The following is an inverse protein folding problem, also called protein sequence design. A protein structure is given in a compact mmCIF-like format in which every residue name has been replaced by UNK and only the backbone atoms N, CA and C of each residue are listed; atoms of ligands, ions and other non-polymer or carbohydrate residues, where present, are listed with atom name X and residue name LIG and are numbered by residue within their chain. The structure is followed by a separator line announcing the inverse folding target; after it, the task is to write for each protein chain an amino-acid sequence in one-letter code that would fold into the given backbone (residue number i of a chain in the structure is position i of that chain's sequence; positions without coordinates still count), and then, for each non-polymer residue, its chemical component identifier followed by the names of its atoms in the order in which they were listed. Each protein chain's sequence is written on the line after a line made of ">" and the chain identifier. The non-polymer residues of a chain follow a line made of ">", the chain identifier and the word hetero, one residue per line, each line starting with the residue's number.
data_IF_971273894084
#
_entry.id   IF_971273894084
#
_cell.length_a   1.000
_cell.length_b   1.000
_cell.length_c   1.000
_cell.angle_alpha   90.00
_cell.angle_beta   90.00
_cell.angle_gamma   90.00
#
_symmetry.space_group_name_H-M   'P 1'
#
loop_
_entity.id
_entity.type
_entity.pdbx_description
1 polymer ?
#
# COMPACT_ATOMS: atom_id res chain seq x y z
N UNK A 1 -89.30 29.13 42.75
CA UNK A 1 -88.16 27.73 42.90
C UNK A 1 -87.01 27.93 42.03
N UNK A 2 -85.98 28.66 41.56
CA UNK A 2 -85.12 28.98 41.07
C UNK A 2 -84.15 27.66 41.06
N UNK A 3 -84.01 26.74 40.29
CA UNK A 3 -82.59 26.07 39.93
C UNK A 3 -81.44 26.53 39.01
N UNK A 4 -80.41 26.99 39.78
CA UNK A 4 -79.40 27.30 39.44
C UNK A 4 -78.94 26.03 38.62
N UNK A 5 -77.94 26.36 37.75
CA UNK A 5 -77.41 25.36 36.97
C UNK A 5 -76.33 26.13 36.71
N UNK A 6 -75.27 25.35 37.99
CA UNK A 6 -73.17 26.06 37.41
C UNK A 6 -72.50 25.45 36.42
N UNK A 7 -72.36 26.27 36.19
CA UNK A 7 -71.42 26.57 34.71
C UNK A 7 -70.11 25.26 35.37
N UNK A 8 -69.36 24.45 34.77
CA UNK A 8 -68.55 23.64 34.75
C UNK A 8 -67.23 24.68 33.50
N UNK A 9 -66.17 24.60 34.81
CA UNK A 9 -65.05 24.96 34.03
C UNK A 9 -64.19 23.88 33.11
N UNK A 10 -63.60 24.46 32.05
CA UNK A 10 -63.21 23.68 30.95
C UNK A 10 -61.37 22.98 31.67
N UNK A 11 -61.35 21.69 31.27
CA UNK A 11 -60.20 21.49 32.31
C UNK A 11 -59.25 21.81 31.69
N UNK A 12 -57.85 22.03 32.43
CA UNK A 12 -56.62 22.80 32.24
C UNK A 12 -55.54 21.70 31.18
N UNK A 13 -54.92 22.72 30.29
CA UNK A 13 -53.43 22.56 30.43
C UNK A 13 -53.14 21.75 28.83
N UNK A 14 -53.81 21.97 27.83
CA UNK A 14 -53.24 21.51 26.58
C UNK A 14 -53.31 23.02 25.87
N UNK A 15 -52.23 23.84 25.67
CA UNK A 15 -52.20 24.69 24.59
C UNK A 15 -52.67 24.45 23.14
N UNK A 16 -53.61 25.07 22.82
CA UNK A 16 -53.56 24.86 20.82
C UNK A 16 -52.25 24.55 20.37
N UNK A 17 -52.04 23.57 19.14
CA UNK A 17 -51.13 23.16 18.67
C UNK A 17 -51.09 24.29 17.44
N UNK A 18 -49.95 24.83 17.81
CA UNK A 18 -49.94 26.08 16.52
C UNK A 18 -48.59 25.70 15.79
N UNK A 19 -48.57 25.71 14.31
CA UNK A 19 -48.64 26.56 12.93
C UNK A 19 -46.76 27.14 13.78
N UNK A 20 -45.81 26.79 13.46
CA UNK A 20 -44.49 27.02 13.57
C UNK A 20 -44.04 26.84 15.39
N UNK A 21 -44.78 26.54 16.40
CA UNK A 21 -44.56 26.20 17.72
C UNK A 21 -43.47 25.43 17.96
N UNK A 22 -41.98 25.87 18.34
CA UNK A 22 -41.06 24.67 18.60
C UNK A 22 -41.80 24.12 20.21
N UNK A 23 -41.80 23.16 19.96
CA UNK A 23 -42.19 21.86 21.35
C UNK A 23 -41.27 21.08 21.36
N UNK A 24 -41.00 20.43 22.88
CA UNK A 24 -40.30 19.44 23.22
C UNK A 24 -41.14 18.17 23.23
N UNK A 25 -40.84 17.22 22.07
CA UNK A 25 -41.63 15.93 22.37
C UNK A 25 -40.81 14.79 22.99
N UNK A 26 -40.92 14.17 23.72
CA UNK A 26 -40.53 12.69 24.02
C UNK A 26 -40.02 11.87 23.23
N UNK A 27 -39.13 10.78 22.89
CA UNK A 27 -38.62 10.32 21.34
C UNK A 27 -39.66 9.35 21.43
N UNK A 28 -40.05 8.62 22.16
CA UNK A 28 -41.26 7.63 22.10
C UNK A 28 -42.82 7.85 21.55
N UNK A 29 -42.70 9.13 21.54
CA UNK A 29 -43.84 9.99 20.82
C UNK A 29 -43.90 10.44 19.17
N UNK A 30 -42.64 9.82 19.12
CA UNK A 30 -42.34 10.41 17.50
C UNK A 30 -42.06 8.77 16.76
N UNK A 31 -42.86 9.44 15.59
CA UNK A 31 -43.78 8.43 14.73
C UNK A 31 -42.85 8.72 13.12
N UNK A 32 -42.31 7.67 12.59
CA UNK A 32 -42.08 8.20 10.92
C UNK A 32 -43.63 8.71 10.29
N UNK A 33 -43.37 9.87 9.39
CA UNK A 33 -44.87 10.03 8.81
C UNK A 33 -44.46 8.89 6.98
N UNK A 34 -45.82 8.50 7.03
CA UNK A 34 -45.82 7.88 5.94
C UNK A 34 -46.02 8.35 4.64
N UNK A 35 -45.76 9.93 4.76
CA UNK A 35 -45.70 11.00 3.47
C UNK A 35 -44.53 11.34 3.16
N UNK A 36 -43.59 10.28 3.70
CA UNK A 36 -41.96 10.78 3.46
C UNK A 36 -41.95 10.60 1.76
N UNK A 37 -41.14 11.76 1.03
CA UNK A 37 -40.65 12.07 -0.29
C UNK A 37 -39.78 10.90 -0.68
N UNK A 38 -38.94 11.16 0.24
CA UNK A 38 -37.82 9.84 -0.17
C UNK A 38 -38.60 8.55 0.23
N UNK A 39 -38.11 7.77 -0.61
CA UNK A 39 -38.59 6.56 -0.52
C UNK A 39 -37.42 5.42 -0.56
N UNK A 40 -36.33 5.82 -0.95
CA UNK A 40 -35.08 4.87 -0.31
C UNK A 40 -34.70 5.69 1.07
N UNK A 41 -34.73 4.27 1.60
CA UNK A 41 -34.13 4.77 3.39
C UNK A 41 -32.94 5.10 3.42
N UNK A 42 -32.06 5.76 4.81
CA UNK A 42 -31.04 6.01 4.92
C UNK A 42 -29.65 4.71 5.08
N UNK A 43 -29.05 4.82 4.36
CA UNK A 43 -28.26 3.86 4.87
C UNK A 43 -27.44 3.58 6.54
N UNK A 44 -27.20 2.34 6.51
CA UNK A 44 -26.43 2.48 7.82
C UNK A 44 -25.90 3.11 8.23
N UNK A 45 -24.54 3.80 7.77
CA UNK A 45 -23.41 4.11 8.24
C UNK A 45 -24.08 5.67 8.20
N UNK A 46 -25.00 6.33 7.31
CA UNK A 46 -25.72 7.37 7.31
C UNK A 46 -26.07 8.03 8.79
N UNK A 47 -26.88 7.13 9.39
CA UNK A 47 -27.42 7.20 10.77
C UNK A 47 -26.67 6.69 11.57
N UNK A 48 -25.39 6.52 11.50
CA UNK A 48 -24.31 6.19 12.34
C UNK A 48 -23.92 7.73 12.53
N UNK A 49 -23.50 7.88 11.19
CA UNK A 49 -22.48 9.15 11.05
C UNK A 49 -23.57 10.55 12.06
N UNK A 50 -25.07 10.34 11.67
CA UNK A 50 -25.88 11.25 12.79
C UNK A 50 -26.04 11.18 14.09
N UNK A 51 -25.97 9.82 14.67
CA UNK A 51 -25.87 9.43 15.72
C UNK A 51 -24.71 9.95 16.23
N UNK A 52 -23.62 9.77 15.65
CA UNK A 52 -22.05 10.27 16.16
C UNK A 52 -22.24 11.99 16.31
N UNK A 53 -23.09 12.35 14.99
CA UNK A 53 -23.37 14.01 15.16
C UNK A 53 -23.77 14.70 16.31
N UNK A 54 -24.80 14.06 16.26
CA UNK A 54 -25.84 14.37 17.84
C UNK A 54 -25.47 14.00 18.99
N UNK A 55 -24.78 13.09 19.41
CA UNK A 55 -24.07 12.62 20.50
C UNK A 55 -23.10 14.12 20.29
N UNK A 56 -22.04 14.44 19.59
CA UNK A 56 -21.09 15.71 19.98
C UNK A 56 -21.40 16.81 20.39
N UNK A 57 -23.02 16.78 19.46
CA UNK A 57 -23.18 18.55 19.34
C UNK A 57 -24.17 19.00 19.67
N UNK A 58 -25.48 17.57 19.74
CA UNK A 58 -26.72 18.08 20.14
C UNK A 58 -27.24 18.11 18.70
N UNK A 59 -28.77 17.70 19.01
CA UNK A 59 -29.70 17.68 17.71
C UNK A 59 -29.71 19.60 17.17
N UNK A 60 -28.91 19.57 16.43
CA UNK A 60 -28.45 21.18 15.69
C UNK A 60 -29.45 21.69 14.85
N UNK A 61 -30.21 20.92 14.47
CA UNK A 61 -31.49 21.00 13.13
C UNK A 61 -32.74 20.42 14.15
N UNK A 62 -34.12 21.22 14.41
CA UNK A 62 -35.20 20.73 15.47
C UNK A 62 -35.86 19.30 13.72
N UNK A 63 -37.10 18.57 14.72
CA UNK A 63 -37.53 17.75 13.80
C UNK A 63 -38.56 18.75 13.30
N UNK A 64 -39.37 18.64 12.25
CA UNK A 64 -40.61 19.49 12.16
C UNK A 64 -41.36 18.08 12.01
N UNK A 65 -42.69 18.29 12.87
CA UNK A 65 -43.50 17.22 12.75
C UNK A 65 -45.02 17.69 12.90
N UNK A 66 -46.37 16.98 12.42
CA UNK A 66 -47.52 16.64 12.40
C UNK A 66 -48.16 16.19 13.53
N UNK A 67 -49.02 16.49 14.48
CA UNK A 67 -49.78 15.91 15.10
C UNK A 67 -50.20 14.37 14.60
N UNK A 68 -50.29 13.55 14.89
CA UNK A 68 -50.88 12.26 14.92
C UNK A 68 -52.40 12.19 14.99
N UNK A 69 -53.59 12.31 14.43
CA UNK A 69 -54.66 12.19 14.59
C UNK A 69 -55.79 11.12 14.27
N UNK A 70 -56.39 10.34 15.05
CA UNK A 70 -57.15 9.24 15.26
C UNK A 70 -58.37 9.58 14.03
N UNK A 71 -59.01 7.82 14.11
CA UNK A 71 -60.11 8.31 13.09
C UNK A 71 -61.31 9.33 13.29
N UNK A 72 -61.61 9.41 14.57
CA UNK A 72 -62.36 10.39 15.40
C UNK A 72 -61.97 11.97 15.09
N UNK A 73 -60.96 12.28 14.86
CA UNK A 73 -60.86 13.57 14.87
C UNK A 73 -59.74 13.94 15.99
N UNK A 74 -59.69 13.06 17.57
CA UNK A 74 -59.09 13.54 18.03
C UNK A 74 -57.61 13.21 18.26
N UNK A 75 -56.68 14.01 18.71
CA UNK A 75 -55.31 13.80 18.47
C UNK A 75 -54.60 12.44 19.81
N UNK A 76 -53.83 11.38 18.96
CA UNK A 76 -53.69 10.55 19.79
C UNK A 76 -52.10 10.36 20.39
N UNK A 77 -51.83 11.75 20.47
CA UNK A 77 -50.61 12.13 21.58
C UNK A 77 -49.36 11.58 21.16
N UNK A 78 -49.92 10.75 19.64
CA UNK A 78 -48.10 10.87 19.16
C UNK A 78 -48.09 12.01 17.59
N UNK A 79 -47.12 11.99 17.58
CA UNK A 79 -46.56 13.15 16.43
C UNK A 79 -45.80 12.39 15.61
N UNK A 80 -46.04 12.44 14.07
CA UNK A 80 -45.44 11.85 12.55
C UNK A 80 -44.35 13.12 11.95
N UNK A 81 -43.22 12.43 11.83
CA UNK A 81 -42.13 13.32 11.66
C UNK A 81 -41.60 13.29 10.46
N UNK A 82 -42.33 14.45 9.59
CA UNK A 82 -42.94 14.90 8.18
C UNK A 82 -40.99 15.52 7.91
N UNK A 83 -39.99 15.85 8.52
CA UNK A 83 -39.02 16.48 8.08
C UNK A 83 -38.05 15.87 9.40
N UNK A 84 -36.58 15.20 9.05
CA UNK A 84 -35.67 14.57 9.74
C UNK A 84 -35.75 13.22 9.79
N UNK A 85 -36.79 12.42 9.31
CA UNK A 85 -36.57 10.77 9.67
C UNK A 85 -35.65 10.41 10.29
N UNK A 86 -34.05 10.64 9.24
CA UNK A 86 -32.92 10.18 9.90
C UNK A 86 -32.20 10.98 10.83
N UNK A 87 -32.91 12.31 11.71
CA UNK A 87 -32.66 12.64 12.60
C UNK A 87 -33.23 11.67 13.55
N UNK A 88 -34.19 11.43 13.36
CA UNK A 88 -35.11 10.26 14.54
C UNK A 88 -34.58 8.84 14.44
N UNK A 89 -34.21 8.84 13.42
CA UNK A 89 -33.44 6.99 13.62
C UNK A 89 -32.26 7.02 14.37
N UNK A 90 -31.47 8.16 13.84
CA UNK A 90 -30.29 8.23 14.50
C UNK A 90 -30.45 8.52 16.32
N UNK A 91 -31.27 9.15 16.62
CA UNK A 91 -31.97 9.45 18.09
C UNK A 91 -32.48 8.19 18.73
N UNK A 92 -32.95 7.55 17.85
CA UNK A 92 -33.83 5.81 18.23
C UNK A 92 -32.44 4.92 18.00
N UNK A 93 -31.16 5.14 17.40
CA UNK A 93 -29.99 4.57 17.61
C UNK A 93 -30.09 4.43 19.04
N UNK A 94 -29.00 5.91 19.13
CA UNK A 94 -28.50 6.38 20.50
C UNK A 94 -29.65 5.69 21.73
N UNK A 95 -30.63 5.93 21.60
CA UNK A 95 -31.28 4.99 22.54
C UNK A 95 -31.45 3.63 22.71
N UNK A 96 -31.10 3.04 21.75
CA UNK A 96 -31.46 1.69 21.87
C UNK A 96 -29.98 1.24 21.86
N UNK A 97 -28.68 2.47 22.11
CA UNK A 97 -27.75 1.79 23.34
C UNK A 97 -27.61 2.61 24.35
N UNK A 98 -28.81 2.74 25.02
CA UNK A 98 -28.61 3.45 26.48
C UNK A 98 -27.91 4.55 26.58
N UNK A 99 -27.81 5.29 25.29
CA UNK A 99 -26.94 6.65 25.47
C UNK A 99 -27.95 7.68 25.96
N UNK A 100 -28.91 7.53 25.20
CA UNK A 100 -30.20 8.52 25.47
C UNK A 100 -31.33 7.76 26.09
N UNK A 101 -32.44 8.49 27.06
CA UNK A 101 -33.37 7.74 27.43
C UNK A 101 -34.62 7.80 25.84
N UNK A 102 -35.95 6.63 26.36
CA UNK A 102 -36.29 6.89 25.62
C UNK A 102 -37.71 7.81 25.44
N UNK A 103 -37.65 8.65 26.84
CA UNK A 103 -38.46 9.57 27.13
C UNK A 103 -37.65 10.49 26.93
N UNK A 104 -36.22 10.85 26.31
CA UNK A 104 -35.55 12.26 26.26
C UNK A 104 -36.62 13.66 25.58
N UNK A 105 -36.64 14.76 25.63
CA UNK A 105 -37.18 15.85 25.43
C UNK A 105 -36.45 15.96 24.01
N UNK A 106 -36.88 15.79 22.93
CA UNK A 106 -36.30 16.36 21.31
C UNK A 106 -36.85 17.51 20.49
N UNK A 107 -36.21 18.24 20.72
CA UNK A 107 -36.91 19.93 19.77
C UNK A 107 -37.57 19.87 18.65
N UNK A 108 -38.94 19.68 18.85
CA UNK A 108 -39.28 19.86 17.36
C UNK A 108 -40.15 21.11 16.99
N UNK A 109 -40.64 20.81 15.67
CA UNK A 109 -41.30 22.45 15.07
C UNK A 109 -42.69 21.90 14.75
N UNK A 110 -44.17 22.20 15.25
CA UNK A 110 -45.07 21.55 15.14
C UNK A 110 -45.31 22.19 13.42
N UNK A 111 -46.08 21.43 12.42
CA UNK A 111 -46.66 22.22 11.28
C UNK A 111 -48.03 21.44 11.31
N UNK A 112 -48.90 22.28 11.13
CA UNK A 112 -50.31 21.62 10.74
C UNK A 112 -50.94 22.49 9.85
N UNK A 113 -50.32 23.28 9.04
CA UNK A 113 -51.21 23.68 7.88
C UNK A 113 -50.28 23.60 6.21
N UNK A 114 -48.91 22.95 6.25
CA UNK A 114 -48.28 23.05 5.00
C UNK A 114 -48.88 21.09 4.76
N UNK A 115 -48.73 20.63 3.41
CA UNK A 115 -48.75 19.47 3.05
C UNK A 115 -47.46 18.65 3.53
N UNK A 116 -47.43 17.35 4.35
CA UNK A 116 -46.22 16.55 4.89
C UNK A 116 -45.29 15.90 3.72
N UNK A 117 -46.16 15.95 2.62
CA UNK A 117 -45.61 15.67 1.30
C UNK A 117 -44.57 16.14 0.25
N UNK A 118 -45.17 17.68 0.26
CA UNK A 118 -44.21 18.91 -0.26
C UNK A 118 -43.43 19.53 0.61
N UNK A 119 -43.49 19.33 1.75
CA UNK A 119 -42.31 20.16 2.98
C UNK A 119 -41.20 19.00 2.56
N UNK A 120 -41.65 18.00 2.89
CA UNK A 120 -40.74 17.15 2.43
C UNK A 120 -39.61 16.74 1.42
N UNK A 121 -40.52 17.08 0.23
CA UNK A 121 -39.92 17.44 -0.80
C UNK A 121 -39.03 18.59 -0.84
N UNK A 122 -39.83 19.49 -0.57
CA UNK A 122 -39.02 20.85 -0.68
C UNK A 122 -37.18 20.91 -0.06
N UNK A 123 -37.27 20.17 1.24
CA UNK A 123 -36.55 19.56 2.05
C UNK A 123 -35.49 19.19 1.41
N UNK A 124 -35.65 18.44 0.64
CA UNK A 124 -34.57 17.03 -0.08
C UNK A 124 -34.65 17.83 -0.96
N UNK A 125 -34.77 18.41 -1.87
CA UNK A 125 -34.60 19.00 -3.10
C UNK A 125 -33.75 20.69 -2.97
N UNK A 126 -33.56 21.39 -2.23
CA UNK A 126 -33.31 22.71 -1.67
C UNK A 126 -32.03 22.70 -1.13
N UNK A 127 -31.56 20.87 -0.85
CA UNK A 127 -30.56 20.89 -0.30
C UNK A 127 -29.15 20.60 -1.51
N UNK A 128 -28.49 21.45 -1.50
CA UNK A 128 -26.94 20.84 -1.82
C UNK A 128 -26.18 20.64 -1.23
N UNK A 129 -25.68 19.68 -1.48
CA UNK A 129 -24.06 18.93 -0.60
C UNK A 129 -23.01 20.23 -0.79
N UNK A 130 -22.13 20.14 0.27
CA UNK A 130 -21.25 21.26 0.29
C UNK A 130 -20.12 19.92 -1.15
N UNK A 131 -19.28 20.88 -1.71
CA UNK A 131 -18.60 20.40 -2.84
C UNK A 131 -17.51 19.53 -1.94
N UNK A 132 -16.54 18.42 -2.80
CA UNK A 132 -15.67 17.62 -2.08
C UNK A 132 -14.52 18.47 -1.37
N UNK A 133 -14.30 19.29 -2.51
CA UNK A 133 -13.16 20.15 -1.99
C UNK A 133 -13.08 20.67 -1.30
N UNK A 134 -14.36 21.69 -0.33
CA UNK A 134 -14.63 22.50 0.41
C UNK A 134 -14.47 21.66 1.99
N UNK A 135 -15.15 20.16 1.93
CA UNK A 135 -14.65 19.49 2.74
C UNK A 135 -13.34 18.99 2.93
N UNK A 136 -12.79 18.54 2.57
CA UNK A 136 -10.88 18.45 2.16
C UNK A 136 -10.37 19.78 3.29
N UNK A 137 -10.56 21.24 2.70
CA UNK A 137 -10.34 21.98 3.48
C UNK A 137 -10.90 22.47 5.01
N UNK A 138 -11.93 22.08 5.12
CA UNK A 138 -12.83 22.22 6.02
C UNK A 138 -12.31 21.26 7.37
N UNK A 139 -11.65 19.74 6.75
CA UNK A 139 -11.35 19.49 7.56
C UNK A 139 -9.92 19.03 8.41
N UNK A 140 -9.20 19.97 7.44
CA UNK A 140 -7.24 20.27 7.47
C UNK A 140 -7.35 21.31 8.08
N UNK A 141 -8.71 22.40 8.17
CA UNK A 141 -8.60 23.62 8.83
C UNK A 141 -9.33 23.43 10.55
N UNK A 142 -10.17 22.13 10.88
CA UNK A 142 -10.35 21.51 12.03
C UNK A 142 -9.07 21.02 12.88
N UNK A 143 -8.68 20.12 12.31
CA UNK A 143 -7.17 19.11 12.43
C UNK A 143 -6.09 20.78 12.67
N UNK A 144 -6.03 21.79 12.10
CA UNK A 144 -5.16 22.47 12.16
C UNK A 144 -5.50 23.30 13.33
N UNK A 145 -6.90 24.24 13.33
CA UNK A 145 -6.90 25.00 14.44
C UNK A 145 -7.63 24.37 15.92
N UNK A 146 -8.14 23.23 15.87
CA UNK A 146 -8.37 22.54 16.90
C UNK A 146 -7.70 21.19 17.24
N UNK A 147 -6.61 21.16 16.84
CA UNK A 147 -5.45 19.79 17.08
C UNK A 147 -5.71 18.78 17.18
N UNK A 148 -7.32 17.97 16.59
CA UNK A 148 -7.83 17.25 16.38
C UNK A 148 -7.14 16.40 15.19
N UNK A 149 -6.84 15.11 16.28
CA UNK A 149 -6.54 13.55 14.80
C UNK A 149 -7.57 13.07 14.02
N UNK A 150 -7.43 12.24 13.12
CA UNK A 150 -8.50 11.44 12.32
C UNK A 150 -9.46 10.83 12.98
N UNK A 151 -8.42 10.24 14.63
CA UNK A 151 -9.56 9.30 15.01
C UNK A 151 -10.96 10.49 15.94
N UNK A 152 -10.65 11.66 16.40
CA UNK A 152 -11.30 12.69 17.07
C UNK A 152 -12.60 13.11 15.84
N UNK A 153 -11.81 13.49 15.18
CA UNK A 153 -12.66 13.86 13.74
C UNK A 153 -13.76 12.64 13.18
N UNK A 154 -13.28 11.81 12.66
CA UNK A 154 -14.15 10.67 12.61
C UNK A 154 -15.22 10.63 13.83
N UNK A 155 -14.99 10.34 15.22
CA UNK A 155 -16.24 10.03 16.17
C UNK A 155 -16.81 11.11 16.17
N UNK A 156 -16.60 12.29 15.76
CA UNK A 156 -17.33 13.69 16.13
C UNK A 156 -18.16 14.04 14.81
N UNK A 157 -17.91 13.24 13.67
CA UNK A 157 -18.98 13.37 12.36
C UNK A 157 -19.51 12.28 11.46
N UNK A 158 -19.09 11.04 12.58
CA UNK A 158 -19.63 9.37 12.32
C UNK A 158 -18.82 8.95 10.77
N UNK A 159 -17.28 9.37 10.45
CA UNK A 159 -16.90 8.95 9.47
C UNK A 159 -15.63 8.28 10.03
N UNK A 160 -14.87 7.25 9.31
CA UNK A 160 -13.95 6.24 9.79
C UNK A 160 -12.81 7.22 9.64
N UNK A 161 -11.46 6.74 10.66
CA UNK A 161 -10.88 7.30 10.61
C UNK A 161 -10.12 7.41 9.56
N UNK A 162 -9.65 6.48 8.39
CA UNK A 162 -9.14 6.32 7.16
C UNK A 162 -9.99 7.11 6.41
N UNK A 163 -11.14 7.61 6.35
CA UNK A 163 -11.79 8.68 5.18
C UNK A 163 -11.18 9.46 5.69
N UNK A 164 -11.16 9.86 7.04
CA UNK A 164 -10.65 10.89 7.27
C UNK A 164 -9.46 11.32 6.86
N UNK A 165 -8.28 10.26 7.13
CA UNK A 165 -7.01 10.63 6.81
C UNK A 165 -6.82 10.91 5.77
N UNK A 166 -7.76 10.32 4.26
CA UNK A 166 -7.98 10.32 3.10
C UNK A 166 -7.93 12.02 2.56
N UNK A 167 -9.08 12.61 3.28
CA UNK A 167 -9.93 14.00 3.43
C UNK A 167 -8.53 15.29 3.70
N UNK A 168 -7.72 14.45 5.02
CA UNK A 168 -6.95 15.57 5.24
C UNK A 168 -5.44 15.48 3.76
N UNK A 169 -5.27 14.25 3.61
CA UNK A 169 -4.20 14.61 2.42
C UNK A 169 -4.84 15.46 1.56
N UNK A 170 -6.21 15.46 0.63
CA UNK A 170 -6.25 15.88 0.16
C UNK A 170 -6.66 17.15 -0.14
N UNK A 171 -6.86 17.74 1.63
CA UNK A 171 -6.79 19.19 1.81
C UNK A 171 -5.39 19.50 1.60
N UNK A 172 -4.34 18.93 2.00
CA UNK A 172 -3.04 19.35 2.10
C UNK A 172 -2.15 19.16 0.65
N UNK A 173 -3.17 18.89 -0.64
CA UNK A 173 -2.99 19.09 -1.88
C UNK A 173 -2.58 20.42 -2.43
N UNK A 174 -1.76 20.86 -3.49
CA UNK A 174 -1.65 22.31 -3.87
C UNK A 174 -2.68 22.75 -4.05
N UNK A 175 -3.28 24.21 -3.49
CA UNK A 175 -4.47 25.15 -3.72
C UNK A 175 -4.60 25.18 -5.60
N UNK A 176 -3.73 25.43 -6.33
CA UNK A 176 -4.60 25.50 -7.62
C UNK A 176 -4.82 23.90 -8.09
N UNK A 177 -4.32 22.83 -7.81
CA UNK A 177 -5.14 21.94 -7.92
C UNK A 177 -6.63 21.67 -7.26
N UNK A 178 -6.91 21.95 -5.98
CA UNK A 178 -8.30 22.13 -5.73
C UNK A 178 -8.86 23.11 -6.38
N UNK A 179 -8.58 24.28 -6.99
CA UNK A 179 -9.27 25.01 -7.28
C UNK A 179 -9.11 24.55 -9.27
N UNK A 180 -8.45 23.63 -9.31
CA UNK A 180 -8.49 23.27 -10.78
C UNK A 180 -10.16 21.93 -10.80
N UNK A 181 -10.05 21.54 -9.63
CA UNK A 181 -10.72 20.26 -9.10
C UNK A 181 -12.16 20.96 -9.46
N UNK A 182 -11.96 21.59 -8.58
CA UNK A 182 -13.67 22.90 -8.43
C UNK A 182 -13.98 23.42 -9.87
N UNK A 183 -13.08 23.38 -10.61
CA UNK A 183 -13.26 23.85 -11.99
C UNK A 183 -13.96 22.79 -13.13
N UNK A 184 -13.91 21.21 -12.29
CA UNK A 184 -13.79 19.87 -12.87
C UNK A 184 -12.86 20.01 -14.39
N UNK A 185 -11.81 20.75 -13.87
CA UNK A 185 -10.57 20.34 -14.89
C UNK A 185 -10.15 19.08 -14.58
N UNK A 186 -9.95 18.95 -13.21
CA UNK A 186 -9.25 17.40 -12.75
C UNK A 186 -10.67 16.65 -12.01
N UNK A 187 -10.41 15.46 -12.00
CA UNK A 187 -11.16 14.45 -11.35
C UNK A 187 -10.92 14.25 -10.15
N UNK A 188 -11.73 13.69 -9.18
CA UNK A 188 -11.42 13.21 -7.66
C UNK A 188 -10.34 12.40 -7.68
N UNK A 189 -9.95 11.31 -8.67
CA UNK A 189 -9.47 9.96 -9.03
C UNK A 189 -7.72 10.35 -9.28
N UNK A 190 -7.68 12.21 -10.41
CA UNK A 190 -6.59 12.42 -10.20
C UNK A 190 -6.14 13.45 -9.11
N UNK A 191 -6.87 14.21 -8.71
CA UNK A 191 -6.92 15.01 -7.57
C UNK A 191 -6.02 13.74 -6.18
N UNK A 192 -6.72 12.53 -6.04
CA UNK A 192 -6.15 11.41 -5.54
C UNK A 192 -4.45 11.07 -6.07
N UNK A 193 -4.54 10.83 -6.94
CA UNK A 193 -3.02 10.70 -7.30
C UNK A 193 -2.17 11.81 -7.14
N UNK A 194 -2.07 13.19 -7.08
CA UNK A 194 -1.20 13.55 -6.43
C UNK A 194 -1.49 14.33 -5.06
N UNK A 195 -2.43 13.20 -4.26
CA UNK A 195 -1.89 13.41 -2.52
C UNK A 195 -1.06 12.28 -2.46
N UNK A 196 -0.48 12.05 -3.20
CA UNK A 196 0.70 10.79 -2.83
C UNK A 196 2.02 11.33 -1.83
N UNK A 197 2.38 12.45 -2.56
CA UNK A 197 3.22 13.60 -1.92
C UNK A 197 2.54 14.94 -1.12
N UNK A 198 3.20 15.77 0.02
CA UNK A 198 2.47 16.71 0.26
C UNK A 198 3.63 18.06 -0.35
N UNK A 199 4.45 17.68 -1.24
CA UNK A 199 5.50 18.35 -1.76
C UNK A 199 5.08 19.05 -2.91
N UNK A 200 4.10 20.64 -3.03
CA UNK A 200 3.57 21.38 -3.84
C UNK A 200 4.22 21.35 -5.17
N UNK A 201 5.52 22.12 -4.55
CA UNK A 201 6.94 22.45 -6.17
C UNK A 201 6.68 21.01 -6.84
N UNK A 202 6.50 19.89 -6.59
CA UNK A 202 6.73 18.53 -7.16
C UNK A 202 5.33 18.35 -7.71
N UNK A 203 4.06 18.64 -6.98
CA UNK A 203 2.57 18.31 -7.43
C UNK A 203 2.38 19.19 -8.75
N UNK A 204 2.64 20.81 -8.59
CA UNK A 204 2.92 21.87 -9.89
C UNK A 204 3.52 21.02 -10.90
N UNK A 205 4.58 20.70 -10.68
CA UNK A 205 5.72 20.08 -11.71
C UNK A 205 5.25 19.19 -12.54
N UNK A 206 4.64 18.03 -12.09
CA UNK A 206 3.91 16.65 -12.61
C UNK A 206 2.11 17.39 -13.29
N UNK A 207 1.86 18.08 -12.78
CA UNK A 207 0.71 18.86 -13.54
C UNK A 207 1.05 19.21 -14.70
N UNK A 208 1.96 20.05 -14.67
CA UNK A 208 2.58 20.99 -16.03
C UNK A 208 3.32 19.96 -17.18
N UNK A 209 4.17 19.19 -16.57
CA UNK A 209 4.58 17.89 -17.18
C UNK A 209 3.31 17.01 -18.32
N UNK A 210 2.32 16.97 -17.29
CA UNK A 210 1.06 15.73 -17.88
C UNK A 210 -0.13 16.30 -18.52
N UNK A 211 0.18 17.17 -19.35
CA UNK A 211 -0.87 18.82 -19.64
C UNK A 211 -1.37 17.59 -20.88
N UNK A 212 -1.38 16.76 -21.56
CA UNK A 212 -2.29 15.80 -22.15
C UNK A 212 -2.36 14.40 -21.73
N UNK A 213 -1.87 14.20 -20.58
CA UNK A 213 -1.83 12.38 -19.99
C UNK A 213 -2.07 12.69 -19.07
N UNK A 214 -3.24 12.72 -18.37
CA UNK A 214 -3.85 12.91 -16.74
C UNK A 214 -4.03 11.70 -15.96
N UNK A 215 -4.03 10.48 -16.84
CA UNK A 215 -4.46 9.42 -15.96
C UNK A 215 -4.06 9.26 -14.77
N UNK A 216 -4.60 8.75 -13.83
CA UNK A 216 -4.45 8.66 -12.28
C UNK A 216 -3.33 7.55 -11.59
N UNK A 217 -2.76 6.64 -13.14
CA UNK A 217 -1.87 5.74 -13.00
C UNK A 217 -0.46 6.51 -13.88
N UNK A 218 -0.32 7.53 -14.45
CA UNK A 218 0.34 7.85 -15.08
C UNK A 218 0.81 9.39 -13.75
N UNK A 219 -0.21 10.08 -12.74
CA UNK A 219 0.26 10.96 -12.42
C UNK A 219 0.79 10.12 -11.16
N UNK A 220 0.62 9.07 -10.18
CA UNK A 220 1.24 8.19 -9.14
C UNK A 220 2.73 7.95 -9.93
N UNK A 221 2.62 7.33 -11.26
CA UNK A 221 4.09 7.06 -11.81
C UNK A 221 5.04 8.16 -11.58
N UNK A 222 4.60 9.06 -12.11
CA UNK A 222 5.64 10.63 -12.05
C UNK A 222 5.65 11.28 -10.85
N UNK A 223 4.87 10.62 -10.32
CA UNK A 223 5.20 11.30 -8.09
C UNK A 223 5.71 10.85 -7.19
N UNK A 224 6.54 9.31 -7.95
CA UNK A 224 7.18 8.62 -7.03
C UNK A 224 8.17 8.31 -8.33
N UNK A 225 8.34 8.56 -9.32
CA UNK A 225 9.61 8.18 -10.53
C UNK A 225 10.88 8.32 -9.38
N UNK A 226 11.03 9.46 -8.53
CA UNK A 226 12.73 9.32 -7.35
C UNK A 226 12.28 8.82 -6.82
N UNK A 227 11.38 7.62 -6.31
CA UNK A 227 11.52 7.09 -5.66
C UNK A 227 11.36 5.70 -5.71
N UNK A 228 12.20 4.62 -4.30
CA UNK A 228 11.78 2.82 -4.75
C UNK A 228 11.25 2.44 -4.78
N UNK A 229 10.03 1.47 -5.17
CA UNK A 229 8.91 0.92 -4.61
C UNK A 229 9.48 -0.55 -3.40
N UNK A 230 8.30 -0.45 -2.24
CA UNK A 230 8.54 -1.45 -1.64
C UNK A 230 9.23 -2.90 -2.01
N UNK A 231 8.67 -3.27 -2.84
CA UNK A 231 9.08 -4.61 -4.04
C UNK A 231 9.91 -4.78 -4.93
N UNK A 232 11.05 -3.45 -5.10
CA UNK A 232 12.03 -3.24 -5.44
C UNK A 232 12.89 -4.39 -4.80
N UNK A 233 13.45 -5.47 -5.78
CA UNK A 233 14.51 -6.22 -4.88
C UNK A 233 15.51 -5.66 -3.84
N UNK A 234 16.38 -4.28 -4.42
CA UNK A 234 17.12 -4.09 -3.42
C UNK A 234 16.23 -3.79 -1.90
N UNK A 235 15.45 -2.93 -1.61
CA UNK A 235 13.82 -3.21 -0.93
C UNK A 235 13.76 -4.55 -0.13
N UNK A 236 13.17 -5.66 -0.56
CA UNK A 236 13.54 -6.90 -0.65
C UNK A 236 14.96 -7.33 0.11
N UNK A 237 15.85 -6.96 -0.79
CA UNK A 237 17.15 -7.51 -0.28
C UNK A 237 17.58 -6.77 1.59
N UNK A 238 17.23 -5.80 1.51
CA UNK A 238 17.45 -4.67 2.77
C UNK A 238 16.68 -4.96 3.84
N UNK A 239 15.48 -5.45 3.24
CA UNK A 239 14.12 -5.54 4.20
C UNK A 239 13.48 -4.37 4.83
N UNK A 240 12.16 -3.79 4.88
CA UNK A 240 11.55 -3.03 4.84
C UNK A 240 11.84 -2.58 6.58
N UNK A 241 12.06 -3.22 7.55
CA UNK A 241 12.51 -3.25 8.68
C UNK A 241 14.00 -2.46 9.46
N UNK A 242 14.73 -2.86 8.46
CA UNK A 242 16.38 -2.39 8.52
C UNK A 242 16.63 -1.00 8.08
N UNK A 243 16.02 -0.86 6.61
CA UNK A 243 15.70 0.28 6.46
C UNK A 243 14.53 1.61 7.21
N UNK A 244 13.80 1.17 7.76
CA UNK A 244 13.27 1.96 8.58
C UNK A 244 14.09 2.23 10.21
N UNK A 245 14.70 1.03 10.61
CA UNK A 245 15.44 1.34 11.26
C UNK A 245 17.18 2.44 11.28
N UNK A 246 17.62 2.27 10.12
CA UNK A 246 18.36 3.65 9.47
C UNK A 246 18.05 4.78 9.72
N UNK A 247 16.73 5.10 10.32
CA UNK A 247 16.08 6.18 9.64
C UNK A 247 15.84 6.47 7.91
N UNK A 248 15.23 5.54 7.13
CA UNK A 248 15.04 5.84 6.32
C UNK A 248 13.10 6.46 6.53
N UNK A 249 12.50 6.77 5.26
CA UNK A 249 11.07 7.38 5.27
C UNK A 249 10.13 6.71 4.24
N UNK A 250 9.47 5.70 4.52
CA UNK A 250 8.17 5.23 3.76
C UNK A 250 7.20 5.67 3.11
N UNK A 251 6.92 6.31 2.18
CA UNK A 251 5.98 6.88 1.76
C UNK A 251 4.59 6.09 1.45
N UNK A 252 3.51 5.88 2.23
CA UNK A 252 2.49 4.70 1.65
C UNK A 252 1.10 5.78 0.89
N UNK A 253 0.64 5.27 0.11
CA UNK A 253 -0.23 5.49 -0.45
C UNK A 253 -1.43 5.54 0.28
N UNK A 254 -2.75 6.52 0.43
CA UNK A 254 -3.43 6.12 1.43
C UNK A 254 -4.77 5.76 0.58
N UNK A 255 -4.21 5.37 -1.12
CA UNK A 255 -5.54 5.37 -1.67
C UNK A 255 -5.20 4.34 -2.53
N UNK A 256 -4.31 3.84 -2.32
CA UNK A 256 -4.13 1.97 -2.86
C UNK A 256 -4.67 1.44 -1.80
N UNK A 257 -4.92 -0.13 -1.71
CA UNK A 257 -5.66 -0.96 -1.08
C UNK A 257 -4.02 -1.96 -1.27
N UNK A 258 -2.83 -2.17 -2.03
CA UNK A 258 -2.56 -2.71 -1.89
C UNK A 258 -1.09 -2.55 -0.75
N UNK A 259 -1.36 -1.75 -0.04
CA UNK A 259 -0.15 -1.25 1.01
C UNK A 259 0.90 -0.65 0.35
N UNK A 260 1.80 -0.93 -0.74
CA UNK A 260 2.92 -0.59 -1.70
C UNK A 260 3.08 0.69 -0.87
N UNK A 261 4.53 0.66 -0.28
CA UNK A 261 5.26 1.73 0.32
C UNK A 261 6.16 2.08 -1.07
N UNK A 262 6.51 3.37 -0.64
CA UNK A 262 7.68 3.96 -1.99
C UNK A 262 8.80 4.48 -0.66
N UNK A 263 10.04 4.32 -0.91
CA UNK A 263 11.29 4.27 0.10
C UNK A 263 11.65 5.51 -0.37
N UNK A 264 11.78 7.08 0.17
CA UNK A 264 11.53 8.14 -0.41
C UNK A 264 13.64 8.51 -0.54
N UNK A 265 14.06 7.54 0.63
CA UNK A 265 15.73 8.01 0.19
C UNK A 265 16.27 6.77 -0.06
N UNK A 266 16.96 7.06 -1.75
CA UNK A 266 17.22 5.86 -2.04
C UNK A 266 18.96 6.03 -1.99
N UNK A 267 19.04 6.76 -1.30
CA UNK A 267 20.56 7.08 -1.00
C UNK A 267 21.12 5.81 -0.30
N UNK A 268 20.20 6.47 1.34
CA UNK A 268 19.89 5.52 2.45
C UNK A 268 20.13 4.03 1.46
N UNK A 269 18.75 3.88 0.39
CA UNK A 269 18.59 2.32 0.51
C UNK A 269 20.16 1.84 -0.41
N UNK A 270 20.49 2.32 -1.13
CA UNK A 270 21.50 1.75 -2.17
C UNK A 270 23.12 1.83 -1.03
N UNK A 271 23.13 2.64 -0.01
CA UNK A 271 23.77 2.47 0.92
C UNK A 271 23.62 0.94 1.86
N UNK A 272 22.68 1.05 2.27
CA UNK A 272 22.46 -0.13 2.76
C UNK A 272 22.55 -1.72 1.91
N UNK A 273 22.35 -1.42 0.77
CA UNK A 273 22.71 -2.88 0.02
C UNK A 273 24.23 -2.62 0.00
N UNK A 274 25.22 -1.76 -0.77
CA UNK A 274 26.07 -1.86 -0.51
C UNK A 274 27.00 -2.09 0.54
N UNK A 275 26.92 -2.29 1.79
CA UNK A 275 27.02 -2.89 3.06
C UNK A 275 26.67 -4.07 3.08
N UNK A 276 25.64 -4.19 3.04
CA UNK A 276 25.08 -5.99 3.63
C UNK A 276 25.91 -6.90 2.17
N UNK A 277 25.84 -6.54 1.20
CA UNK A 277 26.35 -7.44 0.15
C UNK A 277 27.92 -7.52 0.27
N UNK A 278 28.64 -6.20 0.96
CA UNK A 278 29.76 -6.45 1.59
C UNK A 278 29.84 -6.93 2.81
N UNK A 279 29.35 -6.95 3.71
CA UNK A 279 29.25 -7.77 4.72
C UNK A 279 29.09 -9.60 4.29
N UNK A 280 28.27 -9.86 3.13
CA UNK A 280 28.11 -11.37 3.07
C UNK A 280 29.36 -11.81 2.14
N UNK A 281 30.02 -11.16 1.24
CA UNK A 281 31.19 -11.17 0.67
C UNK A 281 32.41 -11.52 1.43
N UNK A 282 32.54 -10.52 2.48
CA UNK A 282 33.63 -10.51 3.55
C UNK A 282 33.48 -11.91 3.96
N UNK A 283 32.19 -12.42 4.49
CA UNK A 283 31.97 -13.86 5.66
C UNK A 283 32.14 -14.50 4.28
N UNK A 284 31.52 -14.93 2.82
CA UNK A 284 31.77 -15.84 2.64
C UNK A 284 33.56 -16.20 2.27
N UNK A 285 34.17 -14.91 2.19
CA UNK A 285 35.74 -14.96 2.24
C UNK A 285 36.22 -15.41 3.05
N UNK A 286 36.03 -15.13 4.14
CA UNK A 286 36.79 -15.40 5.58
C UNK A 286 36.40 -17.05 5.88
N UNK A 287 35.03 -17.52 5.49
CA UNK A 287 34.96 -18.88 5.89
C UNK A 287 35.51 -20.03 4.90
N UNK A 288 35.63 -19.67 3.30
CA UNK A 288 35.89 -20.20 2.62
C UNK A 288 37.23 -20.08 2.09
N UNK A 289 37.97 -19.40 2.64
CA UNK A 289 39.45 -18.89 1.99
C UNK A 289 39.93 -18.13 1.08
N UNK A 290 39.13 -17.48 0.42
CA UNK A 290 39.32 -16.99 -0.83
C UNK A 290 40.06 -15.92 -0.78
N UNK A 291 41.26 -15.31 -1.74
CA UNK A 291 42.33 -14.46 -2.09
C UNK A 291 41.17 -13.11 -1.44
N UNK A 292 40.15 -12.80 -2.72
CA UNK A 292 39.67 -11.59 -2.30
C UNK A 292 38.31 -11.96 -2.76
N UNK A 293 37.04 -10.74 -2.28
CA UNK A 293 35.81 -10.79 -2.72
C UNK A 293 35.40 -9.68 -3.15
N UNK A 294 34.32 -9.73 -3.68
CA UNK A 294 33.63 -8.20 -4.53
C UNK A 294 32.19 -8.49 -4.58
N UNK A 295 31.16 -7.19 -4.19
CA UNK A 295 30.29 -7.13 -4.12
C UNK A 295 29.48 -5.82 -5.20
N UNK A 296 28.70 -6.72 -6.04
CA UNK A 296 28.02 -5.67 -7.28
C UNK A 296 26.43 -5.98 -6.95
N UNK A 297 25.70 -4.64 -7.25
CA UNK A 297 24.12 -4.44 -7.45
C UNK A 297 24.08 -5.30 -8.63
N UNK A 298 24.48 -5.30 -9.13
CA UNK A 298 24.54 -5.75 -11.08
C UNK A 298 26.26 -6.63 -11.59
N UNK A 299 25.34 -7.69 -11.93
CA UNK A 299 26.80 -8.37 -12.81
C UNK A 299 27.86 -7.66 -13.22
N UNK A 300 29.21 -7.77 -12.75
CA UNK A 300 30.22 -6.77 -13.99
C UNK A 300 30.46 -7.60 -15.04
N UNK A 301 29.64 -7.18 -16.05
CA UNK A 301 30.30 -7.88 -17.53
C UNK A 301 31.68 -7.08 -17.85
N UNK A 302 32.66 -8.32 -18.18
CA UNK A 302 34.30 -7.71 -18.72
C UNK A 302 34.99 -7.38 -17.60
N UNK A 303 35.35 -8.28 -16.74
CA UNK A 303 35.70 -8.48 -15.19
C UNK A 303 36.74 -8.31 -15.60
N UNK A 304 37.39 -9.37 -16.63
CA UNK A 304 38.98 -9.63 -17.51
C UNK A 304 39.09 -10.89 -16.33
N UNK A 305 38.33 -11.54 -15.31
CA UNK A 305 39.03 -12.55 -14.44
C UNK A 305 38.64 -13.97 -15.07
N UNK A 306 39.44 -14.92 -15.22
CA UNK A 306 39.80 -15.99 -15.55
C UNK A 306 38.82 -16.98 -14.39
N UNK A 307 38.21 -17.91 -15.19
CA UNK A 307 37.44 -19.02 -13.68
C UNK A 307 37.92 -20.23 -13.79
N UNK A 308 37.92 -20.83 -12.84
CA UNK A 308 38.23 -21.78 -12.31
C UNK A 308 37.19 -22.64 -11.94
N UNK A 309 37.05 -23.96 -12.10
CA UNK A 309 35.80 -24.91 -11.88
C UNK A 309 36.11 -25.66 -10.66
N UNK A 310 35.66 -25.92 -9.59
CA UNK A 310 35.19 -27.36 -8.91
C UNK A 310 35.45 -28.33 -9.58
N UNK A 311 36.70 -29.09 -8.99
CA UNK A 311 37.02 -30.72 -9.25
C UNK A 311 36.38 -31.63 -8.36
N UNK A 312 35.92 -32.67 -8.81
CA UNK A 312 35.66 -33.90 -8.11
C UNK A 312 36.35 -34.33 -6.89
N UNK A 313 35.89 -34.13 -5.98
CA UNK A 313 36.99 -35.31 -4.84
C UNK A 313 36.95 -36.49 -4.60
N UNK A 314 38.36 -37.20 -4.93
CA UNK A 314 38.18 -38.61 -5.22
C UNK A 314 37.88 -38.99 -3.63
N UNK A 315 36.76 -39.12 -3.23
CA UNK A 315 36.46 -40.06 -2.20
C UNK A 315 36.97 -41.63 -1.70
N UNK A 316 37.64 -41.94 -0.52
CA UNK A 316 37.41 -43.11 -0.22
C UNK A 316 36.92 -44.10 -0.60
N UNK A 317 36.99 -45.89 -1.02
CA UNK A 317 36.07 -46.66 -1.43
C UNK A 317 35.21 -46.72 -0.01
N UNK A 318 35.61 -46.71 1.20
CA UNK A 318 34.96 -46.87 2.30
C UNK A 318 34.08 -45.49 2.52
N UNK A 319 34.31 -44.42 2.49
CA UNK A 319 33.60 -43.55 2.74
C UNK A 319 32.24 -43.41 1.48
N UNK A 320 32.50 -43.70 -0.09
CA UNK A 320 31.99 -43.61 -0.58
C UNK A 320 30.74 -44.48 -0.50
N UNK A 321 30.81 -46.09 0.20
CA UNK A 321 29.93 -46.74 0.73
C UNK A 321 29.31 -46.25 2.02
N UNK A 322 30.08 -45.94 2.51
CA UNK A 322 29.26 -45.21 4.16
C UNK A 322 27.87 -43.97 4.00
N UNK A 323 28.53 -42.88 2.65
CA UNK A 323 27.62 -42.56 2.31
C UNK A 323 27.15 -42.40 1.46
N UNK A 324 27.05 -43.68 0.82
CA UNK A 324 25.68 -44.11 0.06
C UNK A 324 24.70 -44.98 0.87
N UNK A 325 25.11 -45.57 1.89
CA UNK A 325 24.38 -46.07 3.37
C UNK A 325 23.45 -45.11 3.97
N UNK A 326 24.08 -44.14 3.88
CA UNK A 326 22.85 -43.07 4.31
C UNK A 326 22.45 -42.00 3.71
N UNK A 327 23.10 -41.91 2.20
CA UNK A 327 22.02 -41.56 1.05
C UNK A 327 20.93 -42.17 0.80
N UNK A 328 20.72 -43.66 0.94
CA UNK A 328 19.93 -44.47 0.91
C UNK A 328 18.64 -44.93 1.86
N UNK A 329 19.44 -44.67 3.63
CA UNK A 329 18.61 -44.59 4.55
C UNK A 329 17.66 -43.11 4.60
N UNK A 330 18.35 -42.28 4.08
CA UNK A 330 17.40 -40.82 3.92
C UNK A 330 16.30 -40.83 2.69
N UNK A 331 16.46 -41.67 1.61
CA UNK A 331 15.78 -41.74 0.55
C UNK A 331 14.96 -42.83 0.90
N UNK A 332 14.95 -43.95 1.51
CA UNK A 332 13.97 -44.74 2.60
C UNK A 332 13.23 -44.09 3.33
N UNK A 333 13.59 -43.22 4.27
CA UNK A 333 12.76 -42.57 5.38
C UNK A 333 11.86 -41.66 4.58
N UNK A 334 12.16 -40.95 3.56
CA UNK A 334 11.57 -39.63 2.81
C UNK A 334 10.10 -40.62 2.34
N UNK A 335 10.73 -41.60 1.55
CA UNK A 335 9.72 -42.39 0.54
C UNK A 335 8.39 -43.00 1.00
N UNK A 336 9.16 -43.68 2.73
CA UNK A 336 8.37 -44.18 3.29
C UNK A 336 7.28 -43.79 4.29
N UNK A 337 7.51 -41.91 4.47
CA UNK A 337 6.84 -41.43 4.59
C UNK A 337 6.46 -40.04 3.63
N UNK A 338 6.12 -40.34 2.29
CA UNK A 338 5.94 -39.17 1.61
C UNK A 338 4.80 -38.77 1.23
N UNK A 339 3.26 -40.08 2.06
CA UNK A 339 1.86 -39.68 1.86
C UNK A 339 1.31 -38.57 3.10
N UNK A 340 2.47 -38.45 3.93
CA UNK A 340 2.11 -37.47 4.86
C UNK A 340 1.87 -35.71 4.88
N UNK A 341 1.29 -35.43 4.88
CA UNK A 341 1.27 -33.66 4.94
C UNK A 341 2.22 -32.71 5.88
N UNK A 342 2.00 -33.72 7.17
CA UNK A 342 3.57 -33.66 8.28
C UNK A 342 3.94 -34.65 9.07
N UNK A 343 5.51 -34.72 8.76
CA UNK A 343 6.18 -35.10 9.72
C UNK A 343 5.85 -35.68 10.80
N UNK A 344 6.02 -37.38 11.52
CA UNK A 344 6.41 -37.31 12.62
C UNK A 344 7.66 -36.85 13.34
N UNK A 345 8.11 -35.86 14.66
CA UNK A 345 8.95 -35.16 15.05
C UNK A 345 9.87 -36.30 15.16
N UNK A 346 9.90 -37.47 15.16
CA UNK A 346 11.43 -38.26 15.81
C UNK A 346 11.70 -38.61 14.09
N UNK A 347 11.06 -38.40 13.14
CA UNK A 347 11.66 -38.50 12.02
C UNK A 347 12.11 -37.59 11.15
N UNK A 348 11.32 -36.45 11.61
CA UNK A 348 11.89 -35.02 11.34
C UNK A 348 13.36 -35.27 11.98
N UNK A 349 13.49 -35.30 13.24
CA UNK A 349 14.90 -34.89 13.87
C UNK A 349 16.09 -36.62 13.57
N UNK A 350 15.64 -37.31 12.94
CA UNK A 350 16.51 -38.52 12.27
C UNK A 350 16.84 -37.87 11.15
N UNK A 351 16.05 -37.78 9.79
CA UNK A 351 16.48 -37.00 8.58
C UNK A 351 17.23 -35.78 9.04
N UNK A 352 16.96 -35.13 9.90
CA UNK A 352 17.83 -33.54 10.61
C UNK A 352 19.55 -34.47 10.94
N UNK A 353 19.64 -35.68 11.50
CA UNK A 353 20.60 -36.42 12.11
C UNK A 353 21.52 -36.66 10.79
N UNK A 354 20.75 -37.86 10.00
CA UNK A 354 21.41 -38.56 8.45
C UNK A 354 22.01 -37.10 7.31
N UNK A 355 21.12 -36.19 7.28
CA UNK A 355 21.70 -34.86 6.82
C UNK A 355 22.87 -33.96 6.95
N UNK A 356 23.02 -33.99 8.58
CA UNK A 356 23.96 -33.65 9.33
C UNK A 356 24.94 -34.55 8.92
N UNK A 357 24.84 -36.19 9.30
CA UNK A 357 26.19 -37.66 9.01
C UNK A 357 26.40 -36.99 7.89
N UNK A 358 25.52 -36.69 6.47
CA UNK A 358 26.17 -36.72 4.92
C UNK A 358 27.06 -35.73 4.53
N UNK A 359 26.52 -34.00 5.34
CA UNK A 359 27.32 -33.00 5.32
C UNK A 359 28.94 -33.12 5.84
N UNK A 360 28.53 -33.78 6.67
CA UNK A 360 30.26 -34.16 7.49
C UNK A 360 31.07 -34.90 6.28
N UNK A 361 30.39 -35.78 5.56
CA UNK A 361 31.17 -36.68 4.86
C UNK A 361 31.72 -35.14 3.34
N UNK A 362 31.40 -34.18 3.78
CA UNK A 362 32.36 -33.06 3.18
C UNK A 362 31.21 -33.18 1.19
N UNK A 363 31.81 -31.92 0.78
CA UNK A 363 30.93 -32.06 -1.10
C UNK A 363 31.93 -33.05 -1.85
N UNK A 364 31.13 -33.49 -2.71
CA UNK A 364 31.57 -34.25 -3.98
C UNK A 364 32.45 -33.60 -4.93
N UNK A 365 32.25 -31.82 -4.86
CA UNK A 365 33.14 -31.23 -5.52
C UNK A 365 33.69 -30.13 -4.62
N UNK A 366 35.05 -29.88 -4.85
CA UNK A 366 35.93 -28.65 -4.35
C UNK A 366 36.88 -27.83 -4.76
N UNK A 367 37.37 -27.24 -4.43
CA UNK A 367 38.59 -26.32 -5.27
C UNK A 367 39.81 -26.76 -4.07
N UNK A 368 40.75 -26.84 -5.51
CA UNK A 368 41.94 -26.88 -5.03
C UNK A 368 42.33 -25.96 -3.72
N UNK A 369 42.94 -26.19 -2.80
CA UNK A 369 42.83 -25.09 -1.65
C UNK A 369 44.23 -24.19 -2.13
N UNK A 370 44.84 -24.47 -2.94
CA UNK A 370 45.90 -23.19 -3.76
C UNK A 370 45.39 -22.67 -5.01
N UNK A 371 44.15 -23.08 -5.19
CA UNK A 371 43.09 -22.54 -6.35
C UNK A 371 42.01 -21.37 -5.54
N UNK A 372 42.12 -21.40 -4.31
CA UNK A 372 41.29 -21.39 -3.56
C UNK A 372 42.28 -19.76 -3.26
N UNK A 373 43.25 -19.83 -2.84
CA UNK A 373 44.20 -18.86 -2.56
C UNK A 373 44.21 -17.98 -3.49
N UNK A 374 44.40 -18.32 -4.40
CA UNK A 374 44.23 -17.34 -5.92
C UNK A 374 43.31 -16.56 -6.68
N UNK A 375 41.98 -17.34 -6.62
CA UNK A 375 40.89 -16.73 -6.87
C UNK A 375 39.63 -16.30 -5.41
N UNK A 376 38.81 -15.43 -6.42
CA UNK A 376 37.87 -14.56 -5.26
C UNK A 376 36.65 -15.10 -5.51
N UNK A 377 35.81 -14.66 -5.02
CA UNK A 377 34.44 -14.67 -4.90
C UNK A 377 34.06 -13.37 -5.25
N UNK A 378 32.56 -13.62 -6.61
CA UNK A 378 31.51 -12.39 -6.16
C UNK A 378 30.83 -12.33 -5.99
N UNK A 379 29.81 -11.41 -5.21
CA UNK A 379 28.60 -11.50 -5.02
C UNK A 379 27.64 -10.82 -5.50
N UNK A 380 26.70 -11.01 -6.07
CA UNK A 380 26.10 -10.24 -6.67
C UNK A 380 24.27 -10.27 -6.39
N UNK A 381 23.26 -8.84 -6.65
CA UNK A 381 22.04 -9.17 -6.05
C UNK A 381 21.29 -10.03 -7.48
N UNK A 382 20.41 -10.86 -7.07
CA UNK A 382 19.50 -11.74 -8.43
C UNK A 382 18.48 -10.44 -8.43
N UNK A 383 18.01 -10.36 -9.42
CA UNK A 383 16.59 -9.65 -9.67
C UNK A 383 15.29 -9.68 -8.59
N UNK A 384 15.06 -11.02 -7.64
CA UNK A 384 14.23 -11.33 -6.57
C UNK A 384 14.76 -10.62 -5.78
N UNK A 385 15.59 -10.27 -5.52
CA UNK A 385 16.42 -9.92 -4.44
C UNK A 385 17.13 -10.94 -3.33
N UNK A 386 17.06 -11.91 -3.94
CA UNK A 386 18.23 -13.43 -3.40
C UNK A 386 19.77 -13.04 -3.75
N UNK A 387 20.68 -13.60 -3.25
CA UNK A 387 22.10 -13.39 -3.52
C UNK A 387 22.73 -14.20 -4.15
N UNK A 388 23.40 -13.94 -5.57
CA UNK A 388 24.21 -15.02 -5.76
C UNK A 388 25.50 -15.06 -5.73
N UNK A 389 25.88 -15.79 -5.31
CA UNK A 389 27.71 -15.84 -5.02
C UNK A 389 28.50 -17.15 -6.12
N UNK A 390 28.37 -16.32 -7.00
CA UNK A 390 29.65 -16.77 -7.88
C UNK A 390 31.15 -16.71 -7.75
N UNK A 391 31.95 -18.09 -7.76
CA UNK A 391 33.23 -18.64 -7.05
C UNK A 391 33.95 -19.07 -8.03
N UNK A 392 35.23 -19.01 -7.76
CA UNK A 392 36.68 -18.91 -8.48
C UNK A 392 37.55 -18.14 -9.71
N UNK A 393 36.66 -17.29 -9.42
CA UNK A 393 37.61 -15.62 -10.14
C UNK A 393 39.13 -15.59 -10.23
N UNK A 394 39.52 -15.63 -11.14
CA UNK A 394 40.96 -14.99 -11.17
C UNK A 394 41.63 -14.07 -11.43
N UNK A 395 42.31 -12.91 -10.99
CA UNK A 395 42.35 -11.86 -11.60
C UNK A 395 43.25 -12.02 -12.75
N UNK A 396 43.58 -11.02 -13.62
CA UNK A 396 44.82 -11.25 -14.86
C UNK A 396 46.50 -11.24 -13.65
N UNK A 397 46.18 -10.41 -12.23
CA UNK A 397 47.20 -10.60 -12.05
C UNK A 397 47.71 -11.45 -11.20
N UNK A 398 46.90 -12.11 -10.85
CA UNK A 398 47.00 -13.64 -9.76
C UNK A 398 46.88 -15.37 -11.06
N UNK A 399 46.63 -14.82 -11.93
CA UNK A 399 46.88 -15.82 -12.90
C UNK A 399 48.74 -16.15 -12.73
N UNK A 400 48.85 -17.87 -12.97
CA UNK A 400 50.48 -18.34 -12.72
C UNK A 400 51.28 -18.12 -14.00
N UNK A 401 52.43 -17.17 -13.87
CA UNK A 401 53.28 -17.02 -15.18
C UNK A 401 53.30 -18.27 -15.30
N UNK A 402 52.84 -18.74 -16.77
CA UNK A 402 53.78 -19.24 -17.48
C UNK A 402 55.26 -19.68 -17.80
N UNK A 403 56.15 -20.63 -16.85
CA UNK A 403 57.04 -20.82 -17.36
C UNK A 403 56.99 -20.96 -19.22
N UNK A 404 58.13 -20.15 -19.69
CA UNK A 404 57.92 -20.38 -21.28
C UNK A 404 58.89 -22.06 -21.77
N UNK A 405 57.88 -23.04 -21.64
CA UNK A 405 58.09 -24.24 -22.52
C UNK A 405 59.04 -23.75 -23.43
N UNK A 406 60.44 -24.44 -23.13
CA UNK A 406 61.19 -24.43 -24.70
C UNK A 406 60.78 -24.89 -25.66
N UNK A 407 60.94 -24.35 -26.91
CA UNK A 407 60.55 -24.26 -28.13
C UNK A 407 61.28 -25.20 -28.61
N UNK A 408 60.74 -26.68 -28.60
CA UNK A 408 61.83 -27.72 -29.16
C UNK A 408 61.58 -27.66 -30.37
N UNK A 409 62.60 -27.06 -31.44
CA UNK A 409 62.67 -26.88 -33.17
C UNK A 409 62.72 -27.87 -33.62
N UNK A 410 62.13 -28.92 -34.17
CA UNK A 410 61.77 -29.57 -35.51
C UNK A 410 61.31 -29.06 -36.42
N UNK A 411 61.88 -28.38 -37.47
CA UNK A 411 61.45 -28.63 -38.86
C UNK A 411 62.24 -30.03 -39.50
N UNK A 412 61.86 -30.01 -40.49
CA UNK A 412 60.66 -29.99 -41.61
C UNK A 412 60.12 -31.34 -41.97
N UNK A 413 58.75 -31.65 -42.83
CA UNK A 413 58.40 -31.94 -43.83
C UNK A 413 56.83 -31.66 -44.50
N UNK A 414 57.34 -31.05 -45.71
CA UNK A 414 56.39 -29.99 -46.82
C UNK A 414 55.29 -31.77 -47.40
N UNK A 415 54.14 -31.28 -47.66
CA UNK A 415 53.14 -32.28 -48.11
C UNK A 415 51.82 -31.30 -48.23
N UNK A 416 51.90 -30.75 -49.56
CA UNK A 416 50.58 -29.84 -50.22
C UNK A 416 49.73 -31.10 -50.41
N UNK A 417 48.49 -30.82 -50.18
CA UNK A 417 47.04 -31.49 -50.64
C UNK A 417 46.10 -30.20 -50.41
N UNK A 418 46.12 -29.26 -51.56
CA UNK A 418 45.00 -28.49 -52.20
C UNK A 418 43.17 -28.90 -51.40
N UNK A 419 42.43 -28.26 -51.06
CA UNK A 419 41.24 -28.28 -51.18
C UNK A 419 40.21 -27.05 -50.63
N UNK A 420 40.18 -26.49 -52.00
CA UNK A 420 39.30 -25.40 -52.12
C UNK A 420 37.36 -25.52 -51.55
N UNK A 421 36.95 -24.58 -50.72
CA UNK A 421 35.86 -23.96 -51.03
C UNK A 421 35.74 -23.03 -50.53
N UNK A 422 35.84 -21.39 -50.98
CA UNK A 422 35.35 -20.41 -51.33
C UNK A 422 34.06 -20.06 -50.01
N UNK A 423 33.46 -19.49 -49.07
CA UNK A 423 33.67 -17.82 -49.29
C UNK A 423 31.75 -17.69 -49.26
N UNK A 424 31.35 -17.61 -47.87
CA UNK A 424 29.79 -16.27 -48.48
C UNK A 424 29.94 -15.22 -46.86
N UNK A 425 30.48 -14.39 -47.30
CA UNK A 425 30.02 -13.23 -46.56
C UNK A 425 28.79 -12.46 -46.66
N UNK A 426 28.41 -12.01 -45.35
CA UNK A 426 27.56 -10.66 -45.55
C UNK A 426 27.86 -10.64 -43.88
N UNK A 427 28.24 -8.97 -43.96
CA UNK A 427 28.17 -8.49 -42.71
C UNK A 427 27.53 -7.05 -43.16
N UNK A 428 26.57 -6.54 -42.21
CA UNK A 428 26.62 -4.67 -41.69
C UNK A 428 26.29 -4.81 -40.19
N UNK A 429 27.65 -4.46 -38.91
CA UNK A 429 27.74 -3.64 -38.14
C UNK A 429 26.97 -2.45 -38.40
N UNK A 430 26.48 -2.44 -36.78
CA UNK A 430 25.98 -1.23 -36.54
C UNK A 430 26.72 -1.08 -34.70
N UNK A 431 27.66 -0.43 -34.52
CA UNK A 431 27.54 0.45 -33.81
C UNK A 431 27.01 1.20 -32.65
N UNK A 432 26.87 0.77 -31.59
CA UNK A 432 26.39 1.97 -30.75
C UNK A 432 26.87 1.56 -29.37
N UNK A 433 28.18 2.67 -29.33
CA UNK A 433 29.01 3.12 -28.37
C UNK A 433 27.21 3.66 -27.36
N UNK A 434 27.56 2.90 -25.99
CA UNK A 434 27.52 3.56 -24.78
C UNK A 434 28.27 4.43 -24.33
N UNK A 435 27.76 5.62 -24.26
CA UNK A 435 28.01 6.69 -23.80
C UNK A 435 28.41 7.03 -22.23
N UNK A 436 28.89 7.24 -21.53
CA UNK A 436 28.71 7.53 -19.95
C UNK A 436 27.97 8.77 -19.30
N UNK A 437 26.91 8.85 -19.32
CA UNK A 437 26.08 10.04 -18.24
C UNK A 437 25.83 10.01 -16.78
N UNK A 438 27.02 11.12 -16.49
CA UNK A 438 27.07 11.79 -15.14
C UNK A 438 25.40 11.82 -14.62
N UNK A 439 25.66 11.43 -13.05
CA UNK A 439 24.16 12.11 -12.17
C UNK A 439 23.96 13.18 -12.50
N UNK A 440 22.40 13.30 -13.10
CA UNK A 440 21.36 14.50 -13.29
C UNK A 440 20.59 14.84 -11.94
N UNK A 441 21.05 16.47 -12.16
CA UNK A 441 19.87 16.99 -10.74
C UNK A 441 18.10 16.60 -11.21
N UNK A 442 17.89 16.77 -10.12
CA UNK A 442 16.40 16.70 -9.69
C UNK A 442 15.54 17.49 -10.95
N UNK A 443 16.25 18.56 -11.30
CA UNK A 443 15.28 19.41 -12.33
C UNK A 443 15.30 19.32 -13.82
N UNK A 444 16.21 18.10 -14.26
CA UNK A 444 16.51 17.47 -15.50
C UNK A 444 14.96 17.59 -16.31
N UNK A 445 14.92 17.56 -17.16
CA UNK A 445 13.97 17.75 -18.25
C UNK A 445 13.70 15.62 -18.48
N UNK A 446 12.85 14.97 -18.82
CA UNK A 446 12.47 13.90 -18.71
C UNK A 446 13.53 13.20 -20.18
N UNK A 447 13.80 11.77 -19.77
CA UNK A 447 14.88 11.62 -20.75
C UNK A 447 14.12 10.77 -22.44
N UNK A 448 15.02 10.93 -23.08
CA UNK A 448 14.57 11.17 -24.75
C UNK A 448 13.85 9.07 -24.70
N UNK A 449 14.28 8.15 -24.20
CA UNK A 449 13.77 7.26 -24.10
C UNK A 449 12.53 7.19 -23.70
N UNK A 450 12.27 7.92 -22.51
CA UNK A 450 10.58 8.15 -22.21
C UNK A 450 9.17 8.81 -23.08
N UNK A 451 9.93 9.48 -24.06
CA UNK A 451 9.83 10.27 -24.92
C UNK A 451 9.18 9.52 -26.25
N UNK A 452 9.35 8.06 -26.47
CA UNK A 452 9.72 7.48 -27.37
C UNK A 452 8.64 7.00 -27.66
N UNK A 453 7.96 6.44 -25.89
CA UNK A 453 7.03 5.27 -25.07
C UNK A 453 6.11 5.95 -25.12
N UNK A 454 5.13 7.29 -25.65
CA UNK A 454 4.30 7.61 -25.14
C UNK A 454 3.31 7.43 -26.17
N UNK A 455 2.28 6.73 -26.75
CA UNK A 455 1.51 7.12 -27.80
C UNK A 455 0.95 7.99 -28.51
#
# INVERSE_FOLDING_TARGET
>A
MTVSIEASAPPAGVSPVQFGAVRDIPLNKLKASPRNARRVGHSAQDIEARAASIRAKGLLQPLVVEPEVCEGGEASGYFLVTIGEGRRQALKLLAKRKLLTKVEPVRCVVDTTNDPLEISLDENVSRRDMHPADQFEAFKDLAERKGWGAEEIGARFGVSAQVVRQRLRLGSVAPALLDLYRQETLTLDQLMAFGVTEDHERQMQVFEQLAHNRQPYAIRRAMTEAKVAADDRRAVFVGLDAYLEAGGAILRDLFSEDGGGWLEDVVLLDRLVAEKLAAIAAEVRDTEGWKWASAHLTYPHGHGCARIWEERVERSQDDQTKLGALVAEREALIEKWADLDELPPEVEAQLLEIDRAVADHGRDFAYEPEAVARAGVIVVLGHDGDVRIDRGFVRPEDEPVSEPEADDVEAEDAGERHGDIEAAMDSPAGDEEEVDEPLGDPKAPLSARLIADLP
#
